data_IF_597834799838
#
_entry.id   IF_597834799838
#
_cell.length_a   1.000
_cell.length_b   1.000
_cell.length_c   1.000
_cell.angle_alpha   90.00
_cell.angle_beta   90.00
_cell.angle_gamma   90.00
#
_symmetry.space_group_name_H-M   'P 1'
#
loop_
_entity.id
_entity.type
_entity.pdbx_description
1 polymer ?
#
# COMPACT_ATOMS: atom_id res chain seq x y z
N UNK A 1 22.05 6.93 13.57
CA UNK A 1 21.44 6.09 14.62
C UNK A 1 20.33 5.35 14.17
N UNK A 2 19.84 4.37 14.14
CA UNK A 2 18.85 3.00 12.80
C UNK A 2 17.64 3.19 14.41
N UNK A 3 16.40 3.60 13.69
CA UNK A 3 15.46 3.45 14.72
C UNK A 3 15.28 4.89 15.50
N UNK A 4 15.55 6.36 14.95
CA UNK A 4 15.60 6.99 15.46
C UNK A 4 14.30 7.62 15.97
N UNK A 5 14.12 8.55 16.62
CA UNK A 5 12.45 9.05 16.50
C UNK A 5 12.74 10.98 16.53
N UNK A 6 12.45 11.22 15.42
CA UNK A 6 12.35 12.91 15.53
C UNK A 6 11.13 13.27 14.96
N UNK A 7 10.40 13.81 15.96
CA UNK A 7 8.63 14.04 15.59
C UNK A 7 8.50 15.07 16.31
N UNK A 8 7.86 16.08 15.67
CA UNK A 8 7.17 17.13 16.26
C UNK A 8 5.98 17.37 15.69
N UNK A 9 4.64 17.75 16.30
CA UNK A 9 3.63 18.32 16.63
C UNK A 9 2.79 19.05 17.28
N UNK A 10 2.21 19.57 16.84
CA UNK A 10 0.76 20.88 17.44
C UNK A 10 -0.92 20.40 17.47
N UNK A 11 -1.11 20.62 18.64
CA UNK A 11 -2.52 20.65 18.45
C UNK A 11 -3.42 22.24 19.13
N UNK A 12 -4.18 22.57 18.38
CA UNK A 12 -5.10 23.92 18.99
C UNK A 12 -7.03 23.96 19.25
N UNK A 13 -7.12 24.38 20.08
CA UNK A 13 -8.76 23.94 20.79
C UNK A 13 -9.13 25.20 20.81
N UNK A 14 -10.21 25.79 20.00
CA UNK A 14 -11.09 27.10 20.49
C UNK A 14 -12.48 26.28 20.49
N UNK A 15 -13.05 26.88 21.26
CA UNK A 15 -14.54 26.74 21.87
C UNK A 15 -14.85 27.92 21.69
N UNK A 16 -16.12 28.06 21.19
CA UNK A 16 -16.84 29.04 21.43
C UNK A 16 -18.53 28.92 21.75
N UNK A 17 -18.60 29.42 23.04
CA UNK A 17 -20.21 28.63 23.62
C UNK A 17 -21.15 30.28 24.15
N UNK A 18 -21.46 30.65 23.51
CA UNK A 18 -22.13 31.95 23.99
C UNK A 18 -23.13 31.89 24.30
N UNK A 19 -23.93 30.70 24.59
CA UNK A 19 -24.94 30.75 25.19
C UNK A 19 -24.74 29.06 26.17
N UNK A 20 -25.74 28.79 26.72
CA UNK A 20 -25.58 27.53 27.16
C UNK A 20 -26.40 26.39 26.70
N UNK A 21 -26.90 26.59 25.58
CA UNK A 21 -27.91 25.54 24.29
C UNK A 21 -27.22 25.52 23.30
N UNK A 22 -26.05 26.40 22.63
CA UNK A 22 -24.67 26.52 21.61
C UNK A 22 -23.57 26.16 21.83
N UNK A 23 -22.60 25.44 21.38
CA UNK A 23 -21.46 25.69 21.31
C UNK A 23 -20.66 25.53 20.41
N UNK A 24 -19.79 25.85 19.25
CA UNK A 24 -18.89 25.55 17.97
C UNK A 24 -17.60 25.14 18.93
N UNK A 25 -16.51 24.33 18.23
CA UNK A 25 -15.48 23.74 18.53
C UNK A 25 -14.55 23.69 17.26
N UNK A 26 -13.45 24.39 17.01
CA UNK A 26 -12.79 24.12 16.08
C UNK A 26 -11.44 23.50 16.84
N UNK A 27 -10.73 22.08 16.59
CA UNK A 27 -9.40 21.89 16.42
C UNK A 27 -8.59 22.36 15.26
N UNK A 28 -7.11 22.44 15.81
CA UNK A 28 -6.66 21.87 14.80
C UNK A 28 -5.48 21.22 14.93
N UNK A 29 -4.93 20.65 14.04
CA UNK A 29 -3.67 19.46 14.46
C UNK A 29 -2.77 19.47 13.23
N UNK A 30 -1.75 19.18 13.74
CA UNK A 30 -0.13 19.15 12.72
C UNK A 30 0.57 17.91 13.44
N UNK A 31 1.27 17.01 12.66
CA UNK A 31 2.38 16.78 13.11
C UNK A 31 3.20 16.22 11.90
N UNK A 32 4.70 15.77 12.21
CA UNK A 32 5.53 15.67 11.38
C UNK A 32 6.94 14.63 11.74
N UNK A 33 7.44 13.69 10.92
CA UNK A 33 8.52 13.17 11.40
C UNK A 33 9.68 12.91 10.30
N UNK A 34 10.69 12.78 10.83
CA UNK A 34 11.70 12.54 9.71
C UNK A 34 12.61 11.38 10.79
N UNK A 35 12.59 10.04 9.97
CA UNK A 35 13.45 9.17 10.66
C UNK A 35 14.02 8.10 9.84
N UNK A 36 15.31 7.87 10.51
CA UNK A 36 15.58 6.78 10.09
C UNK A 36 15.31 5.19 10.42
N UNK A 37 14.36 4.81 9.24
CA UNK A 37 13.67 3.48 9.62
C UNK A 37 13.56 2.94 8.21
N UNK A 38 13.24 1.50 8.27
CA UNK A 38 12.79 0.54 9.22
C UNK A 38 14.08 -0.38 9.37
N UNK A 39 14.86 -1.15 10.12
CA UNK A 39 15.65 -2.07 10.78
C UNK A 39 14.79 -3.47 10.94
N UNK A 40 15.40 -4.27 10.22
CA UNK A 40 15.25 -5.96 10.27
C UNK A 40 16.63 -6.10 10.97
N UNK A 41 16.58 -7.57 12.17
CA UNK A 41 17.29 -8.20 12.26
C UNK A 41 17.68 -10.06 11.71
N UNK A 42 18.22 -9.99 11.27
CA UNK A 42 18.14 -11.69 11.26
C UNK A 42 17.93 -12.21 11.87
N UNK A 43 16.98 -13.60 11.95
CA UNK A 43 16.68 -14.77 12.45
C UNK A 43 16.72 -16.06 12.23
N UNK A 44 17.46 -15.99 10.73
CA UNK A 44 18.10 -17.55 10.36
C UNK A 44 18.90 -16.98 9.06
N UNK A 45 19.70 -17.39 8.68
CA UNK A 45 20.79 -17.27 7.27
C UNK A 45 20.29 -18.47 6.31
N UNK A 46 19.92 -18.04 5.19
CA UNK A 46 19.42 -18.64 3.70
C UNK A 46 20.85 -19.02 2.67
N UNK A 47 19.85 -19.07 1.85
CA UNK A 47 21.14 -18.99 0.42
C UNK A 47 21.15 -17.45 0.12
N UNK A 48 20.80 -16.17 0.14
CA UNK A 48 21.28 -15.08 -0.14
C UNK A 48 22.28 -14.64 1.06
N UNK A 49 22.20 -14.76 1.89
CA UNK A 49 23.44 -14.39 3.11
C UNK A 49 24.62 -14.83 3.10
N UNK A 50 24.71 -16.48 2.29
CA UNK A 50 25.81 -16.82 1.66
C UNK A 50 26.29 -16.25 0.13
N UNK A 51 25.44 -15.80 -0.65
CA UNK A 51 25.71 -14.99 -1.43
C UNK A 51 26.35 -13.35 -1.09
N UNK A 52 26.03 -13.12 -0.31
CA UNK A 52 26.18 -11.61 -0.14
C UNK A 52 27.72 -11.81 0.45
N UNK A 53 27.79 -12.75 1.48
CA UNK A 53 28.88 -12.36 1.92
C UNK A 53 30.29 -13.26 1.00
N UNK A 54 29.72 -13.85 -0.06
CA UNK A 54 30.88 -14.00 -1.19
C UNK A 54 30.82 -13.02 -2.09
N UNK A 55 30.59 -12.46 -2.39
CA UNK A 55 30.07 -10.86 -3.16
C UNK A 55 30.91 -10.03 -1.98
N UNK A 56 31.56 -9.88 -1.09
CA UNK A 56 32.32 -9.30 0.05
C UNK A 56 31.25 -8.02 0.71
N UNK A 57 30.15 -8.22 0.64
CA UNK A 57 28.99 -8.10 1.58
C UNK A 57 29.07 -8.42 3.31
N UNK A 58 28.45 -7.32 3.95
CA UNK A 58 28.77 -7.79 5.38
C UNK A 58 27.38 -8.40 5.72
N UNK A 59 27.03 -9.83 6.59
CA UNK A 59 25.80 -10.31 7.02
C UNK A 59 25.24 -10.14 8.11
N UNK A 60 24.19 -9.42 8.01
CA UNK A 60 23.82 -9.13 9.52
C UNK A 60 23.59 -10.61 10.90
N UNK A 61 24.47 -10.61 11.46
CA UNK A 61 24.67 -11.72 12.54
C UNK A 61 23.04 -12.79 12.85
N UNK A 62 23.29 -13.63 12.96
CA UNK A 62 21.90 -14.70 13.12
C UNK A 62 21.84 -14.27 14.25
N UNK A 63 21.28 -13.43 14.71
CA UNK A 63 20.74 -13.34 16.33
C UNK A 63 20.06 -11.99 16.45
N UNK A 64 18.66 -11.65 16.56
CA UNK A 64 18.00 -10.49 16.25
C UNK A 64 18.13 -9.52 17.65
N UNK A 65 18.93 -10.03 19.30
CA UNK A 65 19.46 -9.55 19.97
C UNK A 65 20.57 -9.01 20.15
N UNK A 66 21.47 -8.81 18.97
CA UNK A 66 22.72 -7.83 18.58
C UNK A 66 22.42 -6.53 18.19
N UNK A 67 21.18 -6.74 18.16
CA UNK A 67 20.87 -4.91 17.22
C UNK A 67 21.65 -4.66 16.33
N UNK A 68 22.27 -5.54 15.75
CA UNK A 68 23.30 -5.07 14.24
C UNK A 68 22.27 -4.87 12.87
N UNK A 69 22.64 -4.11 12.39
CA UNK A 69 22.06 -4.65 11.01
C UNK A 69 23.03 -3.67 10.09
N UNK A 70 22.85 -3.81 8.80
CA UNK A 70 24.19 -3.60 7.60
C UNK A 70 23.17 -3.07 6.69
N UNK A 71 23.17 -1.57 6.23
CA UNK A 71 22.62 -1.45 5.07
C UNK A 71 23.57 -0.71 3.60
N UNK A 72 23.47 -0.50 2.18
CA UNK A 72 24.30 0.18 1.26
C UNK A 72 23.58 1.69 1.50
N UNK A 73 23.04 2.09 2.28
CA UNK A 73 22.18 3.58 2.23
C UNK A 73 21.17 3.56 3.54
N UNK A 74 21.45 4.92 3.84
CA UNK A 74 20.48 5.16 5.30
C UNK A 74 19.30 5.55 5.04
N UNK A 75 18.16 4.34 5.19
CA UNK A 75 17.03 4.22 4.66
C UNK A 75 15.84 5.76 5.41
N UNK A 76 14.93 6.06 5.13
CA UNK A 76 14.38 7.15 5.48
C UNK A 76 12.80 7.14 5.42
N UNK A 77 12.13 8.06 6.47
CA UNK A 77 10.54 7.72 7.01
C UNK A 77 10.53 9.24 6.83
N UNK A 78 9.85 9.87 6.27
CA UNK A 78 9.52 11.36 6.20
C UNK A 78 7.81 11.03 6.35
N UNK A 79 6.87 12.07 6.90
CA UNK A 79 5.79 12.24 6.87
C UNK A 79 4.84 13.67 7.58
N UNK A 80 4.32 14.05 6.96
CA UNK A 80 3.09 15.27 7.34
C UNK A 80 1.99 14.89 7.60
N UNK A 81 1.11 15.18 8.75
CA UNK A 81 -0.36 14.99 8.67
C UNK A 81 -0.59 15.99 9.40
N UNK A 82 -2.01 16.53 9.14
CA UNK A 82 -2.71 17.88 9.69
C UNK A 82 -4.37 17.36 9.33
N UNK A 83 -4.57 18.41 10.16
CA UNK A 83 -6.28 18.67 10.14
C UNK A 83 -6.83 19.65 9.94
N UNK A 84 -8.20 19.95 10.31
CA UNK A 84 -9.15 20.81 11.13
C UNK A 84 -10.27 20.17 11.08
N UNK A 85 -11.01 20.53 12.15
CA UNK A 85 -12.35 20.33 12.31
C UNK A 85 -13.17 20.95 12.75
N UNK A 86 -14.17 21.28 12.63
CA UNK A 86 -15.37 21.87 13.22
C UNK A 86 -16.89 21.08 13.71
N UNK A 87 -16.62 21.05 15.19
CA UNK A 87 -17.93 20.53 15.87
C UNK A 87 -18.88 21.50 16.41
N UNK A 88 -20.28 21.62 15.80
CA UNK A 88 -21.24 22.25 16.37
C UNK A 88 -22.32 21.12 17.08
N UNK A 89 -22.78 21.77 18.53
CA UNK A 89 -23.64 21.52 18.65
C UNK A 89 -25.15 22.49 19.12
N UNK A 90 -26.09 22.12 19.04
CA UNK A 90 -26.91 23.30 19.26
C UNK A 90 -28.09 22.40 20.46
N UNK A 91 -28.15 22.78 21.53
CA UNK A 91 -29.29 21.87 22.49
C UNK A 91 -30.41 22.71 22.03
N UNK A 92 -31.86 21.99 22.29
CA UNK A 92 -33.31 22.47 21.85
C UNK A 92 -33.72 21.64 23.56
N UNK A 93 -34.62 22.02 23.81
CA UNK A 93 -35.79 22.09 24.86
C UNK A 93 -35.46 19.84 25.00
N UNK A 94 -35.82 19.44 24.14
CA UNK A 94 -35.61 18.10 24.32
C UNK A 94 -35.06 17.25 23.14
N UNK A 95 -34.01 17.95 22.25
CA UNK A 95 -33.37 17.69 21.03
C UNK A 95 -32.42 18.04 21.13
N UNK A 96 -30.86 17.23 20.54
CA UNK A 96 -29.73 17.74 20.27
C UNK A 96 -29.43 17.47 18.86
N UNK A 97 -29.02 18.96 18.36
CA UNK A 97 -28.55 18.33 16.90
C UNK A 97 -26.79 18.77 16.89
N UNK A 98 -26.08 17.74 16.51
CA UNK A 98 -24.59 17.91 16.07
C UNK A 98 -24.25 17.64 14.59
N UNK A 99 -23.13 18.66 14.39
CA UNK A 99 -22.71 18.72 12.94
C UNK A 99 -20.99 18.55 13.15
N UNK A 100 -20.43 18.22 13.04
CA UNK A 100 -18.95 17.50 12.21
C UNK A 100 -18.56 17.54 10.72
N UNK A 101 -17.39 18.61 11.04
CA UNK A 101 -16.98 18.53 9.53
C UNK A 101 -15.37 18.44 9.80
N UNK A 102 -14.72 17.47 9.21
CA UNK A 102 -13.31 18.10 9.41
C UNK A 102 -12.35 17.44 7.65
N UNK A 103 -11.76 18.29 7.76
CA UNK A 103 -10.54 18.19 6.37
C UNK A 103 -9.53 17.73 7.15
N UNK A 104 -9.01 16.45 6.57
CA UNK A 104 -7.54 15.84 7.06
C UNK A 104 -6.66 15.11 5.38
N UNK A 105 -5.29 16.15 5.77
CA UNK A 105 -4.50 15.51 5.00
C UNK A 105 -3.16 14.60 5.45
N UNK A 106 -2.35 13.82 4.45
CA UNK A 106 -1.25 12.64 5.30
C UNK A 106 -0.78 12.64 4.09
N UNK A 107 0.82 13.16 4.12
CA UNK A 107 1.57 13.10 2.59
C UNK A 107 3.07 12.12 3.87
N UNK A 108 3.28 11.15 3.36
CA UNK A 108 4.36 10.10 3.36
C UNK A 108 4.93 10.11 2.12
N UNK A 109 6.18 10.22 2.51
CA UNK A 109 7.64 9.77 1.71
C UNK A 109 8.86 8.62 2.09
N UNK A 110 8.99 7.45 1.99
CA UNK A 110 10.06 7.01 2.39
C UNK A 110 10.85 6.46 1.03
N UNK A 111 12.31 6.41 1.45
CA UNK A 111 13.33 5.44 0.74
C UNK A 111 13.78 4.25 1.57
N UNK A 112 13.24 3.26 0.65
CA UNK A 112 13.90 1.54 2.08
C UNK A 112 14.77 1.05 1.13
N UNK A 113 15.70 0.48 1.97
CA UNK A 113 16.39 -0.66 1.88
C UNK A 113 15.65 -1.97 1.66
N UNK A 114 14.67 -1.97 0.85
CA UNK A 114 14.14 -3.44 1.09
C UNK A 114 14.65 -5.11 0.73
N UNK A 115 15.78 -5.37 0.02
CA UNK A 115 17.22 -6.46 0.23
C UNK A 115 17.12 -6.14 1.59
N UNK A 116 17.53 -5.61 2.59
CA UNK A 116 18.65 -5.03 4.00
C UNK A 116 19.62 -6.00 4.15
N UNK A 117 20.60 -5.41 3.08
CA UNK A 117 21.46 -6.43 2.92
C UNK A 117 22.68 -5.05 2.63
N UNK A 118 23.86 -5.17 2.90
CA UNK A 118 25.04 -4.40 2.45
C UNK A 118 25.32 -4.15 1.42
N UNK A 119 25.17 -4.87 0.45
CA UNK A 119 25.46 -5.50 -0.68
C UNK A 119 24.30 -4.43 -1.78
N UNK A 120 24.01 -3.48 -2.61
CA UNK A 120 23.44 -2.62 -3.60
C UNK A 120 23.11 -4.26 -4.72
N UNK A 121 21.90 -4.50 -4.02
CA UNK A 121 20.92 -5.19 -4.85
C UNK A 121 19.63 -5.42 -5.43
N UNK A 122 19.43 -4.50 -4.87
CA UNK A 122 18.02 -3.77 -4.68
C UNK A 122 17.98 -2.05 -4.54
N UNK A 123 18.39 -0.99 -5.83
CA UNK A 123 18.61 0.43 -5.41
C UNK A 123 17.66 1.26 -4.28
N UNK A 124 17.95 2.12 -3.88
CA UNK A 124 16.54 2.64 -3.10
C UNK A 124 15.87 3.05 -3.50
N UNK A 125 14.66 2.59 -2.68
CA UNK A 125 13.33 2.70 -3.61
C UNK A 125 12.03 3.57 -2.73
N UNK A 126 12.05 4.41 -3.43
CA UNK A 126 11.23 5.63 -2.77
C UNK A 126 9.74 5.23 -2.98
N UNK A 127 9.20 5.49 -2.13
CA UNK A 127 7.32 5.09 -1.83
C UNK A 127 6.77 6.66 -1.64
N UNK A 128 5.83 6.76 -2.18
CA UNK A 128 5.42 8.63 -1.63
C UNK A 128 3.68 7.93 -1.39
N UNK A 129 3.00 7.96 -0.87
CA UNK A 129 1.34 8.43 -0.79
C UNK A 129 0.91 9.61 0.35
N UNK A 130 0.13 10.05 -0.42
CA UNK A 130 -0.10 11.54 -0.61
C UNK A 130 -2.29 10.92 -0.10
N UNK A 131 -2.87 11.51 1.09
CA UNK A 131 -3.99 11.51 0.78
C UNK A 131 -4.55 12.61 1.39
N UNK A 132 -5.77 13.16 1.23
CA UNK A 132 -6.66 14.31 1.71
C UNK A 132 -7.91 13.28 1.66
N UNK A 133 -8.87 14.33 3.04
CA UNK A 133 -10.22 13.85 2.62
C UNK A 133 -11.27 14.88 3.70
N UNK A 134 -12.24 14.67 2.91
CA UNK A 134 -13.27 15.31 3.68
C UNK A 134 -14.42 14.42 4.74
N UNK A 135 -14.49 14.69 5.67
CA UNK A 135 -15.85 14.17 6.58
C UNK A 135 -17.06 15.32 7.06
N UNK A 136 -18.06 14.77 6.48
CA UNK A 136 -19.56 15.46 7.41
C UNK A 136 -20.19 14.40 8.07
N UNK A 137 -20.58 14.85 9.38
CA UNK A 137 -21.60 14.31 10.10
C UNK A 137 -22.72 14.85 10.78
N UNK A 138 -24.04 14.60 10.61
CA UNK A 138 -24.72 15.49 11.14
C UNK A 138 -25.82 14.25 11.77
N UNK A 139 -26.10 14.45 13.32
CA UNK A 139 -26.99 13.85 13.73
C UNK A 139 -28.44 14.47 14.75
N UNK A 140 -28.75 14.48 14.80
CA UNK A 140 -30.30 15.01 15.66
C UNK A 140 -30.89 13.52 16.37
N UNK A 141 -30.67 14.02 17.85
CA UNK A 141 -31.36 12.98 18.65
C UNK A 141 -31.71 13.72 19.92
N UNK A 142 -32.92 12.81 20.40
CA UNK A 142 -33.69 13.29 21.69
C UNK A 142 -32.45 13.55 22.56
N UNK A 143 -32.85 14.26 23.85
CA UNK A 143 -32.17 14.48 25.37
C UNK A 143 -32.88 13.33 25.25
N UNK A 144 -32.11 12.77 26.86
CA UNK A 144 -32.94 11.27 27.53
C UNK A 144 -33.85 11.63 28.38
N UNK A 145 -35.24 11.06 27.61
CA UNK A 145 -36.31 10.56 27.65
C UNK A 145 -36.54 8.95 28.33
N UNK A 146 -37.57 9.42 29.47
CA UNK A 146 -37.84 7.83 29.91
C UNK A 146 -38.57 6.77 29.35
N UNK A 147 -39.36 7.26 28.55
CA UNK A 147 -40.19 6.22 27.23
C UNK A 147 -39.66 6.07 25.58
N UNK A 148 -39.32 7.34 25.12
CA UNK A 148 -39.17 7.12 23.75
C UNK A 148 -37.60 8.08 23.44
N UNK A 149 -36.39 7.57 23.27
CA UNK A 149 -35.11 7.86 22.51
C UNK A 149 -35.18 7.81 20.78
N UNK A 150 -34.21 8.52 20.36
CA UNK A 150 -34.43 8.19 18.98
C UNK A 150 -32.99 9.21 18.51
N UNK A 151 -32.26 8.38 17.47
CA UNK A 151 -31.20 9.43 16.76
C UNK A 151 -31.70 9.39 15.02
N UNK A 152 -31.43 10.48 14.70
CA UNK A 152 -31.29 10.10 13.38
C UNK A 152 -29.97 10.88 12.91
N UNK A 153 -29.61 10.45 11.71
CA UNK A 153 -28.18 10.95 11.24
C UNK A 153 -27.91 11.00 9.60
N UNK A 154 -26.99 11.06 9.08
CA UNK A 154 -26.24 11.04 7.58
C UNK A 154 -24.61 11.37 8.37
N UNK A 155 -23.94 10.82 7.28
CA UNK A 155 -22.28 10.71 6.98
C UNK A 155 -22.45 10.93 5.65
N UNK A 156 -20.94 11.71 5.59
CA UNK A 156 -20.70 11.91 4.23
C UNK A 156 -19.17 11.44 4.49
N UNK A 157 -18.41 10.96 4.00
CA UNK A 157 -17.24 10.93 3.64
C UNK A 157 -16.19 11.16 2.16
N UNK A 158 -15.02 11.43 1.72
CA UNK A 158 -14.61 11.61 0.41
C UNK A 158 -12.66 11.47 0.77
N UNK A 159 -12.37 10.60 0.26
CA UNK A 159 -10.95 10.79 0.23
C UNK A 159 -10.43 10.25 -1.24
N UNK A 160 -9.16 11.34 -1.34
CA UNK A 160 -8.51 11.06 -2.70
C UNK A 160 -7.11 10.37 -2.11
N UNK A 161 -6.61 9.41 -2.58
CA UNK A 161 -5.17 9.06 -2.54
C UNK A 161 -4.38 8.98 -3.87
N UNK A 162 -3.15 9.47 -3.43
CA UNK A 162 -2.17 9.38 -4.73
C UNK A 162 -1.30 8.63 -3.88
N UNK A 163 -0.68 7.61 -4.94
CA UNK A 163 0.19 6.53 -4.62
C UNK A 163 1.53 6.53 -5.52
N UNK A 164 2.72 6.27 -5.43
CA UNK A 164 4.06 6.16 -6.12
C UNK A 164 5.07 4.96 -5.39
N UNK A 165 5.28 4.25 -6.09
CA UNK A 165 6.17 2.92 -5.74
C UNK A 165 7.39 2.91 -6.75
N UNK A 166 8.67 2.76 -6.63
CA UNK A 166 9.00 2.71 -7.33
C UNK A 166 10.65 1.30 -7.32
N UNK A 167 10.91 0.47 -7.57
CA UNK A 167 11.74 -0.67 -7.48
C UNK A 167 12.90 -1.02 -8.23
N UNK A 168 13.95 -0.72 -8.39
CA UNK A 168 14.90 -0.86 -9.15
C UNK A 168 15.87 -1.64 -8.87
N UNK A 169 16.44 -2.41 -10.25
CA UNK A 169 18.14 -3.66 -9.55
C UNK A 169 19.06 -2.18 -9.16
N UNK A 170 19.85 -3.14 -8.15
CA UNK A 170 20.73 -1.89 -7.82
C UNK A 170 22.24 -2.57 -8.51
N UNK A 171 23.66 -2.16 -8.37
CA UNK A 171 24.57 -2.42 -9.13
C UNK A 171 24.74 -3.49 -9.24
N UNK A 172 24.42 -4.97 -8.12
CA UNK A 172 25.44 -5.89 -7.89
C UNK A 172 24.08 -6.66 -7.94
N UNK A 173 22.73 -6.65 -8.65
CA UNK A 173 21.79 -7.50 -8.19
C UNK A 173 21.96 -8.52 -9.61
N UNK A 174 22.80 -7.93 -10.91
CA UNK A 174 23.28 -9.06 -11.59
C UNK A 174 24.30 -9.94 -11.17
N UNK A 175 25.51 -9.62 -10.34
CA UNK A 175 26.09 -10.18 -10.05
C UNK A 175 25.58 -11.47 -8.77
N UNK A 176 24.89 -11.08 -7.99
CA UNK A 176 23.47 -11.52 -6.51
C UNK A 176 23.30 -13.03 -7.91
N UNK A 177 22.80 -12.50 -8.66
CA UNK A 177 21.65 -13.10 -9.73
C UNK A 177 22.70 -14.54 -10.30
N UNK A 178 23.84 -14.24 -11.35
CA UNK A 178 24.07 -14.98 -11.43
C UNK A 178 25.32 -15.98 -10.68
N UNK A 179 25.37 -15.86 -9.29
CA UNK A 179 25.81 -16.48 -8.41
C UNK A 179 25.28 -17.37 -8.25
N UNK A 180 23.71 -16.76 -8.07
CA UNK A 180 22.63 -17.62 -7.08
C UNK A 180 22.18 -18.86 -8.34
N UNK A 181 21.91 -18.12 -9.92
CA UNK A 181 22.09 -19.12 -11.16
C UNK A 181 23.08 -19.21 -12.21
N UNK A 182 23.87 -19.80 -12.31
CA UNK A 182 24.80 -19.69 -12.41
C UNK A 182 24.62 -20.59 -13.96
N UNK A 183 25.03 -19.57 -14.71
CA UNK A 183 25.06 -19.52 -16.42
C UNK A 183 23.64 -19.19 -17.12
N UNK A 184 22.59 -18.76 -16.30
CA UNK A 184 20.93 -19.36 -16.95
C UNK A 184 20.43 -17.79 -17.24
N UNK A 185 20.92 -16.60 -16.81
CA UNK A 185 20.50 -15.17 -17.48
C UNK A 185 21.79 -15.27 -18.60
N UNK A 186 23.03 -15.66 -18.77
CA UNK A 186 23.64 -15.85 -19.70
C UNK A 186 22.80 -16.93 -21.42
N UNK A 187 22.28 -17.95 -20.50
CA UNK A 187 21.78 -18.77 -21.83
C UNK A 187 20.27 -18.34 -22.32
N UNK A 188 19.47 -17.02 -21.57
CA UNK A 188 18.48 -16.14 -21.58
C UNK A 188 18.89 -15.43 -22.87
N UNK A 189 19.98 -14.65 -22.59
CA UNK A 189 20.57 -13.57 -23.63
C UNK A 189 21.02 -14.46 -24.78
N UNK A 190 21.56 -15.63 -24.81
CA UNK A 190 21.73 -16.40 -26.00
C UNK A 190 20.32 -16.70 -26.44
N UNK A 191 19.51 -17.36 -25.82
CA UNK A 191 18.30 -18.16 -26.62
C UNK A 191 17.67 -16.64 -27.42
N UNK A 192 17.40 -15.83 -26.39
CA UNK A 192 16.50 -14.35 -27.23
C UNK A 192 17.71 -13.46 -28.28
N UNK A 193 19.00 -13.74 -28.49
CA UNK A 193 19.44 -12.89 -29.51
C UNK A 193 19.88 -11.46 -28.93
N UNK A 194 20.10 -11.77 -27.65
CA UNK A 194 20.01 -10.03 -26.54
C UNK A 194 21.76 -9.90 -26.02
N UNK A 195 21.89 -8.54 -25.85
CA UNK A 195 23.12 -8.47 -25.40
C UNK A 195 23.28 -9.35 -23.68
N UNK A 196 23.94 -9.75 -23.30
CA UNK A 196 23.96 -10.52 -21.99
C UNK A 196 23.87 -8.97 -20.55
N UNK A 197 24.95 -7.96 -20.91
CA UNK A 197 24.69 -6.84 -20.35
C UNK A 197 23.29 -6.17 -20.29
N UNK A 198 22.75 -6.36 -21.08
CA UNK A 198 21.24 -5.85 -21.18
C UNK A 198 20.06 -6.45 -19.93
N UNK A 199 20.56 -7.51 -19.88
CA UNK A 199 19.60 -8.17 -18.79
C UNK A 199 20.33 -8.33 -17.41
N UNK A 200 19.02 -7.29 -16.43
CA UNK A 200 19.13 -7.24 -15.35
C UNK A 200 20.28 -6.02 -14.31
N UNK A 201 20.09 -4.61 -15.50
CA UNK A 201 21.53 -3.92 -15.93
C UNK A 201 20.58 -3.31 -14.36
N UNK A 202 22.05 -2.42 -13.93
CA UNK A 202 21.81 -1.55 -12.35
C UNK A 202 20.75 -0.16 -13.30
N UNK A 203 19.31 0.33 -12.17
CA UNK A 203 18.08 1.00 -12.89
C UNK A 203 17.69 0.43 -13.81
N UNK A 204 17.60 -0.54 -13.89
CA UNK A 204 16.13 -1.00 -14.38
C UNK A 204 15.32 -1.60 -13.39
N UNK A 205 14.07 -1.65 -13.40
CA UNK A 205 13.07 -2.00 -12.82
C UNK A 205 11.30 -1.51 -13.12
N UNK A 206 10.76 -1.06 -12.14
CA UNK A 206 9.57 -1.24 -12.04
C UNK A 206 8.66 -0.22 -11.26
N UNK A 207 8.33 1.11 -11.95
CA UNK A 207 7.71 1.95 -11.08
C UNK A 207 6.14 1.91 -11.34
N UNK A 208 5.44 1.98 -10.30
CA UNK A 208 3.87 2.05 -9.70
C UNK A 208 3.10 3.30 -9.52
N UNK A 209 2.14 3.48 -10.11
CA UNK A 209 1.83 4.57 -9.54
C UNK A 209 -0.07 4.32 -9.60
N UNK A 210 -0.30 4.92 -8.80
CA UNK A 210 -2.19 4.55 -8.42
C UNK A 210 -2.44 5.73 -8.32
N UNK A 211 -3.98 6.32 -8.32
CA UNK A 211 -4.41 7.00 -7.37
C UNK A 211 -6.17 6.56 -7.36
N UNK A 212 -6.80 7.01 -5.96
CA UNK A 212 -7.74 6.19 -5.48
C UNK A 212 -9.00 7.39 -4.93
N UNK A 213 -10.08 7.50 -5.85
CA UNK A 213 -10.96 8.40 -4.95
C UNK A 213 -12.14 7.39 -4.58
N UNK A 214 -12.47 7.66 -3.22
CA UNK A 214 -13.25 7.14 -2.34
C UNK A 214 -14.47 7.86 -1.91
N UNK A 215 -15.70 7.45 -2.24
CA UNK A 215 -16.64 8.57 -1.64
C UNK A 215 -17.97 7.24 -1.13
N UNK A 216 -18.39 7.87 0.24
CA UNK A 216 -19.38 7.38 0.92
C UNK A 216 -19.88 7.88 1.47
N UNK A 217 -21.88 7.32 1.68
CA UNK A 217 -23.02 8.63 1.85
C UNK A 217 -23.56 7.62 2.92
N UNK A 218 -23.83 7.58 4.30
CA UNK A 218 -24.83 6.78 5.05
C UNK A 218 -25.74 7.48 5.31
N UNK A 219 -27.08 7.16 6.18
CA UNK A 219 -28.05 7.13 6.47
C UNK A 219 -28.64 6.64 7.66
N UNK A 220 -28.89 6.90 8.79
CA UNK A 220 -28.95 5.87 9.76
C UNK A 220 -30.07 6.59 10.45
N UNK A 221 -30.76 5.33 11.06
CA UNK A 221 -31.82 6.01 12.23
C UNK A 221 -32.21 4.64 13.50
N UNK A 222 -31.93 5.31 14.72
CA UNK A 222 -32.54 4.10 15.70
C UNK A 222 -33.56 4.89 16.21
N UNK A 223 -34.48 3.92 17.41
CA UNK A 223 -34.93 4.68 18.19
C UNK A 223 -35.61 3.52 19.62
N UNK A 224 -35.59 3.67 20.74
CA UNK A 224 -35.46 3.19 21.78
C UNK A 224 -36.82 3.44 22.43
N UNK A 225 -37.69 2.51 22.77
CA UNK A 225 -38.61 2.60 23.42
C UNK A 225 -38.60 1.79 24.73
N UNK A 226 -39.20 2.31 25.63
CA UNK A 226 -39.30 1.39 26.69
C UNK A 226 -41.01 1.08 27.37
N UNK A 227 -40.86 0.32 26.83
CA UNK A 227 -42.22 -0.58 26.99
C UNK A 227 -42.98 -0.58 28.64
N UNK A 228 -41.57 -1.06 29.15
CA UNK A 228 -42.58 -1.25 30.88
C UNK A 228 -40.84 -1.18 31.41
N UNK A 229 -41.40 -1.22 33.01
CA UNK A 229 -39.82 -1.31 33.77
C UNK A 229 -38.77 -2.38 33.65
N UNK A 230 -38.89 -3.24 32.85
CA UNK A 230 -38.23 -4.70 32.15
C UNK A 230 -37.76 -4.91 31.03
N UNK A 231 -38.81 -4.30 30.25
CA UNK A 231 -38.55 -4.48 28.65
C UNK A 231 -38.20 -2.79 27.88
N UNK A 232 -37.05 -2.80 27.37
CA UNK A 232 -36.83 -1.93 26.31
C UNK A 232 -36.81 -2.86 24.60
N UNK A 233 -37.40 -2.25 23.20
CA UNK A 233 -37.36 -2.38 22.52
C UNK A 233 -36.41 -1.41 21.65
N UNK A 234 -35.13 -1.41 20.82
CA UNK A 234 -34.57 -1.37 20.38
C UNK A 234 -34.68 -1.28 18.61
N UNK A 235 -35.08 -0.34 17.94
CA UNK A 235 -35.02 -0.52 16.25
C UNK A 235 -34.39 0.54 15.61
N UNK A 236 -33.23 -0.15 14.81
CA UNK A 236 -32.47 0.59 13.75
C UNK A 236 -32.76 -0.07 12.27
N UNK A 237 -32.25 1.38 11.66
CA UNK A 237 -32.04 1.08 10.12
C UNK A 237 -30.78 1.57 9.63
N UNK A 238 -30.08 1.35 8.74
CA UNK A 238 -29.19 2.20 8.20
C UNK A 238 -28.78 1.68 6.63
N UNK A 239 -29.01 3.03 5.66
CA UNK A 239 -28.60 2.50 4.32
C UNK A 239 -26.98 3.48 4.41
N UNK A 240 -26.05 2.85 3.03
CA UNK A 240 -24.58 3.28 2.83
C UNK A 240 -24.37 2.22 1.52
N UNK A 241 -24.09 3.71 0.99
CA UNK A 241 -23.67 3.78 -0.40
C UNK A 241 -22.18 4.03 -0.61
N UNK A 242 -21.10 2.90 -1.03
CA UNK A 242 -19.79 3.42 -1.19
C UNK A 242 -19.31 3.09 -2.67
N UNK A 243 -18.60 3.69 -3.11
CA UNK A 243 -18.01 4.06 -4.46
C UNK A 243 -16.77 4.14 -4.32
N UNK A 244 -15.89 3.70 -5.27
CA UNK A 244 -14.12 3.48 -5.24
C UNK A 244 -13.96 3.92 -6.31
N UNK A 245 -12.98 4.38 -6.91
CA UNK A 245 -12.81 4.73 -8.25
C UNK A 245 -11.06 4.60 -8.01
N UNK A 246 -10.56 3.37 -8.87
CA UNK A 246 -8.97 3.25 -8.71
C UNK A 246 -8.32 3.38 -10.17
N UNK A 247 -7.66 4.35 -10.56
CA UNK A 247 -6.87 4.17 -11.51
C UNK A 247 -5.09 3.05 -10.73
N UNK A 248 -4.60 2.54 -11.96
CA UNK A 248 -3.26 2.04 -11.86
C UNK A 248 -2.50 2.26 -13.14
N UNK A 249 -1.24 2.35 -13.05
CA UNK A 249 -0.71 2.20 -13.96
C UNK A 249 0.73 1.70 -13.19
N UNK A 250 2.11 1.21 -14.37
CA UNK A 250 2.66 0.65 -14.33
C UNK A 250 3.71 0.64 -15.66
N UNK A 251 5.25 0.96 -15.19
CA UNK A 251 6.08 1.11 -15.84
C UNK A 251 7.10 0.51 -15.61
N UNK A 252 7.18 -0.58 -16.45
CA UNK A 252 8.34 -1.57 -16.52
C UNK A 252 9.37 -1.73 -17.12
N UNK A 253 10.85 -0.85 -17.11
CA UNK A 253 11.68 -0.84 -17.92
C UNK A 253 13.04 -1.84 -18.24
N UNK A 254 12.72 -3.27 -17.41
CA UNK A 254 13.24 -4.01 -17.00
C UNK A 254 13.22 -5.41 -17.87
N UNK A 255 14.63 -5.00 -19.07
CA UNK A 255 14.59 -6.19 -20.17
C UNK A 255 14.02 -7.54 -20.34
N UNK A 256 14.96 -8.19 -18.93
CA UNK A 256 14.02 -9.39 -18.69
C UNK A 256 13.07 -9.43 -18.80
N UNK A 257 12.10 -8.91 -17.80
CA UNK A 257 10.64 -8.50 -17.75
C UNK A 257 10.13 -8.89 -18.86
N UNK A 258 10.20 -8.13 -19.53
CA UNK A 258 9.67 -8.16 -21.11
C UNK A 258 9.50 -8.88 -21.81
N UNK A 259 10.88 -10.43 -21.67
CA UNK A 259 10.70 -11.81 -22.05
C UNK A 259 9.68 -12.59 -22.44
N UNK A 260 9.27 -12.62 -23.46
CA UNK A 260 8.01 -14.07 -23.58
C UNK A 260 8.69 -15.26 -23.95
N UNK A 261 8.93 -15.67 -22.57
CA UNK A 261 9.37 -17.02 -22.34
C UNK A 261 8.52 -17.93 -23.13
N UNK A 262 7.39 -18.10 -23.03
CA UNK A 262 6.38 -18.98 -23.30
C UNK A 262 6.61 -19.09 -25.14
N UNK A 263 6.37 -18.07 -25.80
CA UNK A 263 7.01 -17.83 -27.22
C UNK A 263 8.40 -18.28 -27.51
N UNK A 264 8.95 -17.92 -26.73
CA UNK A 264 10.52 -18.33 -26.98
C UNK A 264 10.62 -20.10 -26.54
N UNK A 265 9.43 -21.12 -25.74
CA UNK A 265 9.58 -22.01 -25.56
C UNK A 265 8.70 -22.54 -26.81
N UNK A 266 7.82 -22.25 -27.29
CA UNK A 266 6.90 -22.32 -28.29
C UNK A 266 7.54 -22.91 -29.57
N UNK A 267 8.59 -20.96 -29.84
CA UNK A 267 9.34 -21.50 -31.33
C UNK A 267 10.42 -22.93 -31.09
N UNK A 268 11.10 -23.42 -30.03
CA UNK A 268 12.15 -23.78 -29.52
C UNK A 268 11.33 -25.63 -30.12
N UNK A 269 9.90 -25.25 -29.64
CA UNK A 269 9.32 -27.32 -29.31
C UNK A 269 8.92 -27.66 -30.83
N UNK A 270 8.67 -26.13 -31.97
CA UNK A 270 7.96 -26.09 -33.35
C UNK A 270 9.29 -26.54 -33.98
N UNK A 271 10.77 -25.89 -33.73
CA UNK A 271 11.96 -25.99 -34.23
C UNK A 271 12.45 -27.65 -34.16
N UNK A 272 11.82 -28.45 -33.05
CA UNK A 272 11.93 -29.69 -32.83
C UNK A 272 10.89 -30.28 -33.53
N UNK A 273 10.62 -30.44 -33.84
CA UNK A 273 9.50 -30.92 -34.94
C UNK A 273 8.30 -31.26 -34.09
N UNK A 274 7.16 -30.44 -33.43
CA UNK A 274 6.19 -31.00 -32.36
C UNK A 274 5.28 -29.99 -33.36
N UNK A 275 3.81 -30.15 -33.84
CA UNK A 275 3.14 -29.44 -33.66
C UNK A 275 2.61 -28.24 -33.57
N UNK A 276 2.35 -27.07 -34.14
CA UNK A 276 2.48 -25.85 -33.51
C UNK A 276 1.50 -25.76 -32.06
N UNK A 277 0.41 -26.18 -32.87
CA UNK A 277 -0.91 -25.94 -31.50
C UNK A 277 -0.19 -27.13 -29.98
N UNK A 278 0.60 -28.42 -30.06
CA UNK A 278 1.06 -29.33 -29.47
C UNK A 278 1.96 -28.07 -28.70
N UNK A 279 2.97 -27.51 -29.55
CA UNK A 279 4.33 -26.75 -28.82
C UNK A 279 3.63 -25.67 -27.64
N UNK A 280 2.64 -24.68 -28.36
CA UNK A 280 2.11 -24.17 -27.52
C UNK A 280 1.51 -23.89 -25.99
N UNK A 281 0.92 -25.79 -25.82
CA UNK A 281 0.82 -25.93 -24.39
C UNK A 281 1.57 -26.33 -24.52
N UNK A 282 2.89 -27.41 -24.74
CA UNK A 282 3.63 -27.83 -24.13
C UNK A 282 4.50 -26.87 -22.99
N UNK A 283 5.07 -25.56 -24.01
CA UNK A 283 5.99 -24.48 -23.83
C UNK A 283 5.56 -23.55 -22.09
N UNK A 284 4.55 -23.85 -21.75
CA UNK A 284 3.82 -23.60 -20.04
C UNK A 284 4.38 -24.36 -19.75
N UNK A 285 4.91 -25.49 -19.48
CA UNK A 285 5.07 -26.68 -18.24
C UNK A 285 6.57 -26.96 -18.56
N UNK A 286 7.25 -26.28 -17.17
CA UNK A 286 8.50 -26.57 -17.18
C UNK A 286 9.48 -27.67 -17.63
N UNK A 287 8.73 -28.62 -17.88
CA UNK A 287 9.68 -30.21 -18.31
C UNK A 287 9.50 -29.90 -19.53
N UNK A 288 9.08 -29.07 -20.41
CA UNK A 288 9.60 -28.97 -21.67
C UNK A 288 10.41 -27.86 -22.04
N UNK A 289 9.67 -26.65 -21.23
CA UNK A 289 10.39 -25.19 -21.44
C UNK A 289 11.21 -24.88 -20.20
N UNK A 290 12.05 -24.92 -20.10
CA UNK A 290 13.44 -24.55 -18.94
C UNK A 290 13.31 -23.14 -19.08
N UNK A 291 12.98 -22.48 -19.86
CA UNK A 291 13.08 -20.94 -19.47
C UNK A 291 11.79 -20.68 -18.35
N UNK A 292 10.64 -21.73 -18.29
CA UNK A 292 9.18 -21.34 -17.27
C UNK A 292 9.43 -20.75 -16.16
N UNK A 293 10.34 -21.54 -15.07
CA UNK A 293 10.67 -21.61 -14.08
C UNK A 293 11.65 -19.75 -13.57
N UNK A 294 12.28 -19.44 -14.65
CA UNK A 294 13.25 -18.18 -14.40
C UNK A 294 11.88 -16.87 -14.61
N UNK A 295 10.66 -17.05 -14.81
CA UNK A 295 9.77 -16.12 -15.43
C UNK A 295 9.25 -15.59 -13.23
N UNK A 296 9.60 -16.20 -12.33
CA UNK A 296 9.55 -16.13 -11.06
C UNK A 296 10.55 -14.68 -11.07
N UNK A 297 11.36 -14.41 -11.82
CA UNK A 297 12.20 -13.62 -11.59
C UNK A 297 12.42 -12.15 -12.79
N UNK A 298 10.57 -11.73 -13.38
CA UNK A 298 10.06 -11.00 -13.79
C UNK A 298 9.05 -9.94 -13.27
N UNK A 299 9.51 -8.95 -13.12
CA UNK A 299 8.37 -8.24 -12.71
C UNK A 299 6.71 -8.20 -13.68
N UNK A 300 6.14 -9.24 -12.72
CA UNK A 300 5.10 -8.99 -13.23
C UNK A 300 4.22 -8.14 -13.28
N UNK A 301 2.99 -7.66 -14.24
CA UNK A 301 2.04 -6.40 -13.61
C UNK A 301 1.00 -7.04 -13.14
N UNK A 302 1.10 -6.47 -11.87
CA UNK A 302 0.01 -6.63 -10.57
C UNK A 302 -1.72 -6.64 -11.33
N UNK A 303 -2.21 -6.56 -12.54
CA UNK A 303 -3.59 -5.87 -12.94
C UNK A 303 -3.68 -6.57 -14.46
N UNK A 304 -2.91 -7.47 -14.91
CA UNK A 304 -3.34 -7.45 -16.11
C UNK A 304 -4.53 -8.17 -16.52
N UNK A 305 -5.13 -9.23 -15.85
CA UNK A 305 -6.42 -9.24 -15.52
C UNK A 305 -7.32 -8.95 -14.76
N UNK A 306 -7.41 -7.82 -14.17
CA UNK A 306 -8.72 -7.09 -14.14
C UNK A 306 -9.49 -6.15 -15.32
N UNK A 307 -10.63 -6.75 -15.45
CA UNK A 307 -11.16 -6.15 -16.64
C UNK A 307 -11.51 -4.80 -15.84
N UNK A 308 -11.89 -4.41 -16.95
CA UNK A 308 -12.61 -2.68 -16.26
C UNK A 308 -14.27 -3.01 -15.70
N UNK A 309 -13.92 -4.21 -15.01
CA UNK A 309 -15.32 -4.35 -13.82
C UNK A 309 -15.18 -3.55 -12.87
N UNK A 310 -15.94 -2.08 -12.89
CA UNK A 310 -16.88 -1.53 -11.85
C UNK A 310 -17.40 -3.18 -11.54
N UNK A 311 -17.12 -3.68 -10.05
CA UNK A 311 -17.68 -4.30 -9.38
C UNK A 311 -18.35 -3.56 -8.69
N UNK A 312 -19.48 -3.43 -9.40
CA UNK A 312 -21.22 -3.05 -8.27
C UNK A 312 -21.59 -4.19 -7.48
N UNK A 313 -20.43 -3.98 -6.31
CA UNK A 313 -20.97 -4.59 -5.22
C UNK A 313 -22.11 -4.42 -4.50
N UNK A 314 -22.91 -4.65 -4.66
CA UNK A 314 -24.23 -4.65 -4.09
C UNK A 314 -24.40 -5.16 -2.93
N UNK A 315 -23.99 -5.33 -1.68
CA UNK A 315 -24.13 -5.92 -0.19
C UNK A 315 -25.70 -5.78 0.05
#
# INVERSE_FOLDING_TARGET
KLNDRDRFGYRAELLFAPADDFSARVTVDYDEFDEICCVIGSTAYGAGNQITALLGGKVVPNDPFTQSSFFNFDPTSKGENGGISLHIEKNFTNTTLESITSYRTSDNYEVQDIDFDAADIIAPSPISKDLSGVTQEIRWYTKDNEKVNWLVGGFYYQEDMDFNESVYFGSMWRTYIDAFLPGAIAGVAEAFGIPNSLLFAAGQGNTETATQDNSTISLFAQVDIQLNERLNAILGVSYMEDEKEVSYNQINNAVFSNLDFVGAGTLGLIAAGFPPAQAAVLAKDPAYNPLIPLQALQFIPKFVDFPNAAQDGKS
#
